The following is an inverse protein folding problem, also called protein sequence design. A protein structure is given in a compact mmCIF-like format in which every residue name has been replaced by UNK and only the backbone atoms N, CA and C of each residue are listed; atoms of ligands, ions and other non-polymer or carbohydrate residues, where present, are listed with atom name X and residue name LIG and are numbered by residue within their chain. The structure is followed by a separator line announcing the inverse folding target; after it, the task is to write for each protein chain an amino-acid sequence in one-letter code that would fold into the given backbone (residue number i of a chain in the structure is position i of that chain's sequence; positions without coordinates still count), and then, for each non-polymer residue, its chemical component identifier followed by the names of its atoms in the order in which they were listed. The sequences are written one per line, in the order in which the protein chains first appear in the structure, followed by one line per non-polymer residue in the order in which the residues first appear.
data_IF_772965903894
#
_entry.id   IF_772965903894
#
_cell.length_a   1.000
_cell.length_b   1.000
_cell.length_c   1.000
_cell.angle_alpha   90.00
_cell.angle_beta   90.00
_cell.angle_gamma   90.00
#
_symmetry.space_group_name_H-M   'P 1'
#
loop_
_entity.id
_entity.type
_entity.pdbx_description
1 polymer ?
#
# COMPACT_ATOMS: atom_id res chain seq x y z
N UNK A 1 11.02 2.77 18.22
CA UNK A 1 9.61 3.90 18.18
C UNK A 1 8.40 3.10 18.14
N UNK A 2 7.92 2.34 16.72
CA UNK A 2 7.07 1.29 16.74
C UNK A 2 6.61 0.52 18.04
N UNK A 3 7.79 -0.53 18.30
CA UNK A 3 7.50 -1.04 19.43
C UNK A 3 6.91 -0.09 20.86
N UNK A 4 7.52 0.55 20.98
CA UNK A 4 7.00 1.64 22.17
C UNK A 4 5.84 1.99 21.90
N UNK A 5 5.36 2.56 20.50
CA UNK A 5 4.06 2.78 20.57
C UNK A 5 2.72 2.01 20.62
N UNK A 6 3.59 0.54 20.03
CA UNK A 6 2.59 -0.90 20.12
C UNK A 6 2.26 -1.16 21.71
N UNK A 7 3.37 -0.96 22.42
CA UNK A 7 3.63 -1.43 23.77
C UNK A 7 2.06 -0.52 24.47
N UNK A 8 2.05 1.01 24.26
CA UNK A 8 1.17 2.42 24.77
C UNK A 8 -0.22 1.97 24.11
N UNK A 9 -0.31 1.67 23.45
CA UNK A 9 -1.96 1.22 22.44
C UNK A 9 -2.13 0.10 23.10
N UNK A 10 -1.56 -1.26 23.64
CA UNK A 10 -1.95 -2.30 24.16
C UNK A 10 -2.33 -1.89 25.13
N UNK A 11 -1.04 -1.25 26.38
CA UNK A 11 -1.89 -1.29 27.77
C UNK A 11 -3.21 -0.23 27.63
N UNK A 12 -3.27 1.13 26.92
CA UNK A 12 -4.59 1.61 26.28
C UNK A 12 -5.87 0.72 26.09
N UNK A 13 -5.84 -0.07 25.70
CA UNK A 13 -6.65 -0.96 25.24
C UNK A 13 -6.80 -2.59 26.21
N UNK A 14 -5.96 -2.85 27.36
CA UNK A 14 -5.87 -3.98 27.99
C UNK A 14 -5.59 -5.40 27.02
N UNK A 15 -4.68 -5.02 25.95
CA UNK A 15 -4.54 -6.26 25.01
C UNK A 15 -3.01 -7.09 25.63
N UNK A 16 -3.22 -8.24 25.58
CA UNK A 16 -2.20 -9.44 26.07
C UNK A 16 -0.86 -9.15 25.49
N UNK A 17 0.42 -9.06 26.50
CA UNK A 17 1.37 -8.34 25.66
C UNK A 17 2.18 -9.75 24.47
N UNK A 18 1.70 -9.79 23.53
CA UNK A 18 2.90 -11.08 22.52
C UNK A 18 4.33 -10.36 22.32
N UNK A 19 5.05 -10.97 22.13
CA UNK A 19 6.46 -11.35 21.91
C UNK A 19 6.58 -10.15 21.61
N UNK A 20 8.18 -9.72 21.97
CA UNK A 20 9.00 -8.64 21.04
C UNK A 20 9.56 -9.21 19.96
N UNK A 21 8.75 -8.81 18.67
CA UNK A 21 9.33 -9.15 17.17
C UNK A 21 10.80 -8.19 17.35
N UNK A 22 11.08 -8.78 16.43
CA UNK A 22 13.05 -8.09 16.45
C UNK A 22 13.41 -7.78 14.52
N UNK A 23 14.09 -6.65 14.73
CA UNK A 23 14.15 -6.78 13.38
C UNK A 23 15.41 -7.67 12.68
N UNK A 24 15.30 -8.17 11.76
CA UNK A 24 15.73 -9.40 10.97
C UNK A 24 16.93 -9.24 9.94
N UNK A 25 18.30 -8.77 10.26
CA UNK A 25 19.00 -8.38 8.93
C UNK A 25 19.08 -9.18 7.66
N UNK A 26 18.28 -10.18 7.94
CA UNK A 26 18.05 -11.24 6.31
C UNK A 26 16.39 -11.01 6.01
N UNK A 27 15.82 -10.04 6.39
CA UNK A 27 14.28 -9.93 5.91
C UNK A 27 14.68 -9.18 3.98
N UNK A 28 13.73 -9.70 3.27
CA UNK A 28 14.31 -9.62 2.37
C UNK A 28 14.14 -8.29 1.83
N UNK A 29 12.57 -7.37 2.34
CA UNK A 29 12.65 -5.83 2.05
C UNK A 29 14.02 -4.96 2.61
N UNK A 30 14.37 -5.07 3.46
CA UNK A 30 15.82 -4.78 3.96
C UNK A 30 17.20 -5.39 3.08
N UNK A 31 16.85 -6.50 2.79
CA UNK A 31 18.58 -6.55 1.71
C UNK A 31 17.83 -5.97 0.27
N UNK A 32 16.65 -5.77 0.02
CA UNK A 32 16.08 -5.12 -1.56
C UNK A 32 16.40 -3.54 -0.95
N UNK A 33 16.49 -3.08 -0.32
CA UNK A 33 17.14 -1.37 -0.12
C UNK A 33 18.33 -1.43 0.11
N UNK A 34 19.18 -2.42 0.57
CA UNK A 34 20.59 -2.43 0.57
C UNK A 34 20.86 -2.72 -0.15
N UNK A 35 20.23 -3.33 -1.93
CA UNK A 35 20.41 -3.41 -2.88
C UNK A 35 20.85 -2.27 -4.38
N UNK A 36 19.76 -1.02 -3.41
CA UNK A 36 19.46 -0.10 -4.52
C UNK A 36 20.70 0.50 -4.76
N UNK A 37 21.23 0.74 -5.88
CA UNK A 37 22.27 1.78 -6.25
C UNK A 37 22.04 2.53 -7.81
N UNK A 38 23.29 3.22 -8.13
CA UNK A 38 23.29 4.38 -9.54
C UNK A 38 22.33 4.11 -10.00
N UNK A 39 22.00 2.30 -10.62
CA UNK A 39 22.07 2.05 -11.81
C UNK A 39 20.83 1.44 -12.34
N UNK A 40 20.10 0.97 -10.59
CA UNK A 40 18.84 0.00 -10.97
C UNK A 40 18.15 0.14 -9.26
N UNK A 41 17.06 -0.06 -9.09
CA UNK A 41 16.49 -0.79 -7.87
C UNK A 41 16.53 -1.71 -7.06
N UNK A 42 17.10 -2.63 -8.33
CA UNK A 42 17.41 -4.17 -7.82
C UNK A 42 18.54 -4.87 -8.74
N UNK A 43 19.08 -5.46 -8.80
CA UNK A 43 20.05 -6.79 -9.92
C UNK A 43 18.75 -7.09 -10.64
N UNK A 44 19.74 -7.48 -12.41
CA UNK A 44 19.49 -8.73 -12.97
C UNK A 44 19.27 -9.76 -12.34
N UNK A 45 17.99 -10.74 -12.75
CA UNK A 45 18.04 -11.70 -12.11
C UNK A 45 17.69 -12.42 -10.99
N UNK A 46 17.54 -11.59 -9.67
CA UNK A 46 17.85 -11.48 -8.08
C UNK A 46 16.90 -12.29 -7.88
N UNK A 47 17.18 -12.89 -7.02
CA UNK A 47 16.33 -14.63 -5.86
C UNK A 47 15.63 -13.31 -4.77
N UNK A 48 16.10 -12.34 -4.68
CA UNK A 48 16.19 -11.85 -3.86
C UNK A 48 14.59 -11.17 -3.62
N UNK A 49 14.87 -10.36 -4.90
CA UNK A 49 13.46 -10.40 -5.36
C UNK A 49 12.32 -10.83 -5.66
N UNK A 50 12.18 -12.25 -6.30
CA UNK A 50 11.46 -13.56 -6.05
C UNK A 50 11.22 -13.56 -4.73
N UNK A 51 11.92 -13.48 -3.46
CA UNK A 51 11.99 -13.43 -2.03
C UNK A 51 10.95 -12.62 -1.50
N UNK A 52 11.27 -11.22 -1.98
CA UNK A 52 10.59 -10.17 -1.42
C UNK A 52 9.10 -10.12 -2.04
N UNK A 53 8.88 -10.67 -2.89
CA UNK A 53 7.21 -10.84 -3.50
C UNK A 53 6.54 -11.72 -2.63
N UNK A 54 7.37 -13.39 -2.88
CA UNK A 54 7.16 -14.65 -2.03
C UNK A 54 6.40 -13.93 -0.13
N UNK A 55 7.58 -12.79 0.41
CA UNK A 55 6.97 -12.72 1.42
C UNK A 55 5.82 -11.67 1.34
N UNK A 56 6.01 -10.43 0.64
CA UNK A 56 4.98 -9.86 0.34
C UNK A 56 3.55 -10.31 0.08
N UNK A 57 3.31 -11.43 0.03
CA UNK A 57 2.54 -12.11 -0.69
C UNK A 57 1.97 -13.12 0.66
N UNK A 58 2.68 -13.42 1.63
CA UNK A 58 2.48 -14.55 2.52
C UNK A 58 2.44 -13.84 3.84
N UNK A 59 3.33 -13.22 3.66
CA UNK A 59 3.46 -12.54 5.66
C UNK A 59 2.40 -11.63 6.20
N UNK A 60 2.48 -12.29 7.28
CA UNK A 60 0.97 -11.93 7.99
C UNK A 60 1.03 -9.98 8.20
N UNK A 61 -0.36 -9.31 7.86
CA UNK A 61 0.03 -7.56 8.22
C UNK A 61 -0.26 -7.40 9.70
N UNK A 62 0.53 -6.53 10.54
CA UNK A 62 0.51 -6.43 11.79
C UNK A 62 0.20 -4.84 12.11
N UNK A 63 0.35 -3.91 11.08
CA UNK A 63 -0.65 -2.42 11.26
C UNK A 63 -0.97 -2.14 9.69
N UNK A 64 -2.24 -1.47 9.40
CA UNK A 64 -2.57 -0.72 8.37
C UNK A 64 -3.41 0.51 8.88
N UNK A 65 -2.57 2.02 7.76
CA UNK A 65 -2.53 3.00 8.05
C UNK A 65 -2.93 3.72 7.14
N UNK A 66 -3.47 5.28 6.37
CA UNK A 66 -2.73 5.98 5.68
C UNK A 66 -2.06 6.28 5.24
N UNK A 67 -1.44 6.66 3.69
CA UNK A 67 -0.32 6.95 3.32
C UNK A 67 -0.36 8.71 3.91
N UNK A 68 1.12 9.24 3.74
CA UNK A 68 1.44 10.13 4.67
C UNK A 68 1.03 11.41 3.71
N UNK A 69 0.85 11.55 2.69
CA UNK A 69 -0.03 12.04 1.27
C UNK A 69 -1.88 12.65 1.86
N UNK A 70 -1.99 10.97 2.11
CA UNK A 70 -3.50 11.08 2.28
C UNK A 70 -4.06 11.78 3.58
N UNK A 71 -2.81 11.64 4.53
CA UNK A 71 -2.64 11.80 6.08
C UNK A 71 -2.55 13.52 5.96
N UNK A 72 -1.83 14.00 5.29
CA UNK A 72 -1.46 15.09 4.93
C UNK A 72 -2.98 16.26 4.68
N UNK A 73 -3.98 15.41 3.79
CA UNK A 73 -5.08 16.20 3.52
C UNK A 73 -5.76 16.20 5.03
N UNK A 74 -6.07 15.50 5.94
CA UNK A 74 -6.25 15.61 7.45
C UNK A 74 -7.78 16.01 7.63
N UNK A 75 -8.60 16.00 6.71
CA UNK A 75 -10.40 16.33 6.84
C UNK A 75 -10.36 17.77 6.53
N UNK A 76 -9.42 18.05 5.62
CA UNK A 76 -9.78 19.47 4.58
C UNK A 76 -10.06 19.29 3.56
N UNK A 77 -11.12 18.39 2.98
CA UNK A 77 -10.76 18.01 1.88
C UNK A 77 -11.55 19.49 0.69
N UNK A 78 -10.10 19.83 -0.10
CA UNK A 78 -10.34 20.60 -1.15
C UNK A 78 -10.14 19.67 -2.19
N UNK A 79 -11.81 19.75 -2.96
CA UNK A 79 -12.43 19.18 -4.04
C UNK A 79 -11.39 19.66 -5.17
N UNK A 80 -10.77 20.94 -5.33
CA UNK A 80 -9.88 21.54 -6.49
C UNK A 80 -8.41 20.69 -6.32
N UNK A 81 -8.04 19.85 -5.30
CA UNK A 81 -6.71 19.47 -5.57
C UNK A 81 -7.04 18.07 -5.42
N UNK A 82 -8.08 17.65 -5.39
CA UNK A 82 -8.49 15.99 -5.82
C UNK A 82 -8.48 15.56 -7.16
N UNK A 83 -8.66 16.22 -7.81
CA UNK A 83 -9.00 16.47 -9.48
C UNK A 83 -7.70 16.31 -10.17
N UNK A 84 -6.53 16.60 -9.14
CA UNK A 84 -5.40 16.74 -9.91
C UNK A 84 -4.90 15.25 -10.91
N UNK A 85 -4.23 15.40 -12.14
CA UNK A 85 -3.65 14.19 -12.83
C UNK A 85 -3.04 13.54 -12.02
N UNK A 86 -2.74 13.84 -10.53
CA UNK A 86 -1.86 13.11 -9.81
C UNK A 86 -2.97 11.88 -8.73
N UNK A 87 -4.08 12.42 -8.64
CA UNK A 87 -5.46 11.90 -8.17
C UNK A 87 -5.00 10.84 -6.32
N UNK A 88 -6.32 11.74 -5.62
CA UNK A 88 -6.27 10.99 -4.29
C UNK A 88 -6.85 9.73 -4.30
N UNK A 89 -6.14 8.80 -5.08
CA UNK A 89 -6.89 7.20 -5.14
C UNK A 89 -6.75 6.83 -3.72
N UNK A 90 -7.41 6.02 -3.65
CA UNK A 90 -7.60 4.93 -2.08
C UNK A 90 -6.40 3.84 -1.90
N UNK A 91 -5.69 4.19 -1.28
CA UNK A 91 -4.23 3.63 -1.23
C UNK A 91 -4.45 2.97 0.29
N UNK A 92 -3.95 2.22 0.74
CA UNK A 92 -3.32 2.13 2.36
C UNK A 92 -1.83 1.54 2.09
N UNK A 93 -0.81 2.06 3.49
CA UNK A 93 0.14 1.08 3.89
C UNK A 93 -0.24 -0.06 4.69
N UNK A 94 0.44 -1.19 4.44
CA UNK A 94 0.01 -2.36 5.37
C UNK A 94 1.35 -2.31 5.84
N UNK A 95 1.74 -2.74 6.99
CA UNK A 95 2.97 -2.97 7.73
C UNK A 95 3.02 -4.71 7.83
N UNK A 96 4.32 -5.39 7.37
CA UNK A 96 4.03 -6.79 7.91
C UNK A 96 4.75 -7.50 8.95
N UNK A 97 5.02 -8.33 9.18
CA UNK A 97 5.35 -9.12 10.37
C UNK A 97 7.13 -8.69 10.75
N UNK A 98 7.74 -8.52 9.71
CA UNK A 98 8.93 -8.51 9.12
C UNK A 98 8.91 -7.55 9.14
N UNK A 99 8.51 -6.18 9.71
CA UNK A 99 8.86 -4.68 9.64
C UNK A 99 8.75 -4.25 7.79
N UNK A 100 8.67 -4.93 6.79
CA UNK A 100 8.28 -4.57 5.58
C UNK A 100 7.23 -3.38 5.51
N UNK A 101 7.14 -2.77 4.88
CA UNK A 101 6.28 -1.95 4.12
C UNK A 101 5.40 -2.17 3.05
N UNK A 102 4.41 -2.33 2.60
CA UNK A 102 3.79 -2.17 0.90
C UNK A 102 2.22 -1.32 1.18
N UNK A 103 2.55 -0.40 -0.07
CA UNK A 103 1.33 0.09 -0.68
C UNK A 103 0.37 -0.48 -1.50
N UNK A 104 -0.46 -0.92 -0.82
CA UNK A 104 -1.88 -1.99 -0.92
C UNK A 104 -3.06 -0.38 -1.79
N UNK A 105 -2.61 -1.36 -3.20
CA UNK A 105 -3.64 -0.36 -4.22
C UNK A 105 -5.46 -1.52 -4.45
N UNK A 106 -6.10 -1.35 -3.72
CA UNK A 106 -7.57 -1.96 -4.07
C UNK A 106 -8.00 -2.59 -5.15
N UNK A 107 -8.37 -3.56 -5.73
CA UNK A 107 -9.15 -3.92 -7.30
C UNK A 107 -10.00 -2.87 -7.22
N UNK A 108 -10.61 -2.03 -8.22
CA UNK A 108 -11.84 -1.21 -8.35
C UNK A 108 -12.50 -1.92 -9.86
N UNK A 109 -11.97 -1.93 -10.27
CA UNK A 109 -12.50 -2.57 -11.91
C UNK A 109 -12.21 -4.15 -11.94
N UNK A 110 -13.13 -4.74 -12.79
CA UNK A 110 -12.62 -6.16 -13.84
C UNK A 110 -11.44 -6.06 -14.63
N UNK A 111 -10.83 -7.36 -15.03
CA UNK A 111 -9.38 -7.30 -15.59
C UNK A 111 -9.89 -6.91 -17.43
N UNK A 112 -11.24 -7.22 -17.79
CA UNK A 112 -11.63 -6.50 -18.86
C UNK A 112 -12.23 -5.47 -19.05
N UNK A 113 -12.75 -4.91 -17.78
CA UNK A 113 -13.24 -3.46 -17.95
C UNK A 113 -12.54 -2.45 -18.46
N UNK A 114 -12.43 -1.99 -19.96
CA UNK A 114 -12.00 -0.82 -20.51
C UNK A 114 -12.92 0.39 -20.19
N UNK A 115 -11.28 1.26 -20.34
CA UNK A 115 -11.53 3.15 -19.68
C UNK A 115 -12.53 3.72 -20.50
N UNK A 116 -13.67 4.39 -20.94
CA UNK A 116 -14.85 4.60 -21.77
C UNK A 116 -13.82 5.91 -22.59
N UNK A 117 -14.39 5.72 -23.83
CA UNK A 117 -13.67 6.87 -24.78
C UNK A 117 -13.83 8.26 -24.46
N UNK A 118 -15.17 8.22 -24.03
CA UNK A 118 -15.35 9.48 -23.33
C UNK A 118 -14.32 10.54 -22.28
N UNK A 119 -13.74 9.21 -21.75
CA UNK A 119 -12.49 9.60 -20.12
C UNK A 119 -11.39 9.82 -20.85
N UNK A 120 -11.37 11.19 -20.02
CA UNK A 120 -9.72 11.72 -19.99
C UNK A 120 -8.71 11.11 -19.10
N UNK A 121 -7.90 11.05 -19.72
CA UNK A 121 -6.70 9.75 -19.31
C UNK A 121 -6.70 10.57 -17.02
N UNK A 122 -6.95 12.12 -17.36
CA UNK A 122 -6.91 12.07 -16.10
C UNK A 122 -7.91 11.69 -14.86
N UNK A 123 -9.15 11.24 -15.67
CA UNK A 123 -10.14 11.33 -15.05
C UNK A 123 -10.01 9.32 -14.83
N UNK A 124 -9.44 8.33 -15.33
CA UNK A 124 -9.16 6.77 -15.91
C UNK A 124 -8.38 6.71 -13.98
N UNK A 125 -9.33 5.40 -13.34
CA UNK A 125 -9.28 4.80 -12.44
C UNK A 125 -7.83 4.12 -12.18
N UNK A 126 -6.75 4.51 -10.77
CA UNK A 126 -5.92 3.67 -11.12
C UNK A 126 -6.07 2.22 -10.82
N UNK A 127 -5.44 1.23 -11.33
CA UNK A 127 -5.94 -0.18 -11.37
C UNK A 127 -4.68 -1.24 -10.70
N UNK A 128 -4.77 -2.06 -9.62
CA UNK A 128 -4.34 -2.27 -9.26
C UNK A 128 -3.43 -3.31 -10.23
N UNK A 129 -3.90 -3.81 -10.61
CA UNK A 129 -3.49 -4.72 -12.18
C UNK A 129 -2.28 -4.32 -12.71
N UNK A 130 -2.27 -2.47 -13.19
CA UNK A 130 -1.47 -1.88 -13.70
C UNK A 130 -0.19 -1.93 -13.25
N UNK A 131 -0.18 -1.81 -11.98
CA UNK A 131 0.87 -1.78 -11.37
C UNK A 131 1.99 -2.84 -11.05
N UNK A 132 0.99 -4.16 -11.33
CA UNK A 132 1.20 -5.26 -11.32
C UNK A 132 1.95 -5.58 -12.65
N UNK A 133 1.39 -5.38 -13.33
CA UNK A 133 1.89 -5.80 -15.26
C UNK A 133 3.25 -4.57 -15.42
N UNK A 134 3.12 -3.36 -15.07
CA UNK A 134 4.24 -2.07 -15.27
C UNK A 134 5.35 -2.55 -14.23
N UNK A 135 6.06 -3.35 -13.08
CA UNK A 135 6.56 -3.26 -12.37
C UNK A 135 7.35 -5.13 -13.21
N UNK A 136 6.38 -6.20 -13.75
CA UNK A 136 7.25 -7.48 -14.24
C UNK A 136 7.40 -6.77 -15.93
N UNK A 137 6.75 -5.66 -16.61
CA UNK A 137 7.30 -5.25 -17.67
C UNK A 137 8.56 -4.53 -17.85
N UNK A 138 8.81 -4.04 -16.30
CA UNK A 138 10.27 -3.01 -16.29
C UNK A 138 11.07 -3.96 -15.79
N UNK A 139 11.00 -5.22 -15.44
CA UNK A 139 11.89 -5.76 -15.19
C UNK A 139 12.28 -6.96 -16.46
N UNK A 140 11.17 -7.48 -17.58
CA UNK A 140 11.03 -7.69 -18.80
C UNK A 140 12.24 -7.06 -19.99
N UNK A 141 11.86 -6.04 -19.57
CA UNK A 141 12.52 -4.89 -20.59
C UNK A 141 14.13 -4.23 -19.67
N UNK A 142 14.26 -5.02 -18.82
CA UNK A 142 16.14 -4.86 -17.96
C UNK A 142 16.07 -3.60 -17.36
N UNK A 143 14.86 -2.52 -17.29
CA UNK A 143 15.01 -1.02 -16.79
C UNK A 143 15.16 -1.28 -15.16
N UNK A 144 14.62 -2.10 -14.75
CA UNK A 144 14.45 -2.41 -12.95
C UNK A 144 14.30 -1.00 -12.79
N UNK A 145 13.13 -0.19 -12.50
CA UNK A 145 12.86 1.26 -11.76
C UNK A 145 11.84 1.27 -11.38
N UNK A 146 10.96 0.33 -11.51
CA UNK A 146 9.68 -0.01 -10.59
C UNK A 146 9.50 -0.64 -9.89
N UNK A 147 9.72 -0.31 -8.63
CA UNK A 147 9.07 -1.20 -7.10
C UNK A 147 8.87 -2.75 -7.15
N UNK A 148 9.26 -3.41 -6.65
CA UNK A 148 8.50 -4.98 -7.19
C UNK A 148 7.11 -4.61 -6.21
N UNK A 149 6.20 -5.53 -7.21
CA UNK A 149 4.84 -5.26 -6.92
C UNK A 149 4.12 -6.35 -6.88
N UNK A 150 3.10 -6.95 -6.25
CA UNK A 150 2.43 -8.24 -6.64
C UNK A 150 1.32 -8.33 -6.25
N UNK A 151 0.40 -9.26 -6.96
CA UNK A 151 -0.73 -9.14 -6.68
C UNK A 151 -1.10 -10.26 -5.40
N UNK A 152 -2.49 -9.84 -4.20
CA UNK A 152 -2.84 -10.70 -2.99
C UNK A 152 -4.36 -10.15 -3.06
N UNK A 153 -4.69 -11.18 -2.39
CA UNK A 153 -6.16 -11.51 -1.82
C UNK A 153 -5.96 -10.65 -0.01
N UNK A 154 -6.81 -9.46 0.02
CA UNK A 154 -6.24 -9.55 1.62
C UNK A 154 -7.81 -9.99 2.22
N UNK A 155 -7.68 -9.88 3.39
CA UNK A 155 -8.87 -10.35 4.31
C UNK A 155 -9.18 -8.82 4.90
N UNK A 156 -10.06 -7.70 4.08
CA UNK A 156 -9.93 -6.17 4.79
C UNK A 156 -10.54 -6.61 5.85
N UNK A 157 -11.03 -7.34 6.89
CA UNK A 157 -11.96 -7.33 8.10
C UNK A 157 -10.05 -7.83 9.31
N UNK A 158 -9.56 -8.68 8.93
CA UNK A 158 -8.80 -9.35 9.46
C UNK A 158 -7.47 -8.03 9.36
N UNK A 159 -6.55 -7.93 8.21
CA UNK A 159 -5.69 -7.40 7.68
C UNK A 159 -5.90 -6.08 7.81
N UNK A 160 -6.75 -5.16 7.63
CA UNK A 160 -7.02 -4.04 7.79
C UNK A 160 -7.92 -3.56 9.30
N UNK A 161 -9.14 -3.80 9.02
CA UNK A 161 -10.15 -3.28 10.15
C UNK A 161 -9.36 -3.39 11.46
N UNK A 162 -9.44 -4.63 11.93
CA UNK A 162 -9.28 -5.08 13.20
C UNK A 162 -7.76 -4.89 13.63
N UNK A 163 -6.74 -4.39 12.76
CA UNK A 163 -5.13 -4.16 13.20
C UNK A 163 -5.07 -2.80 12.99
N UNK A 164 -6.02 -2.08 12.29
CA UNK A 164 -5.16 -0.59 11.80
C UNK A 164 -5.75 0.11 13.39
N UNK A 165 -4.82 1.21 13.80
CA UNK A 165 -4.66 2.27 15.05
C UNK A 165 -5.18 3.25 14.41
N UNK A 166 -5.96 3.68 13.30
CA UNK A 166 -6.23 4.51 13.05
C UNK A 166 -7.37 5.06 13.14
N UNK A 167 -8.12 5.63 14.12
CA UNK A 167 -9.90 5.63 14.20
C UNK A 167 -10.11 6.09 12.62
N UNK A 168 -9.60 7.08 12.32
CA UNK A 168 -10.79 7.57 10.94
C UNK A 168 -10.76 6.50 9.64
N UNK A 169 -9.36 5.44 9.96
CA UNK A 169 -9.23 4.49 8.45
C UNK A 169 -10.41 3.40 9.41
N UNK A 170 -10.81 3.62 10.73
CA UNK A 170 -11.35 2.50 11.02
C UNK A 170 -12.92 3.06 11.30
N UNK A 171 -13.15 4.25 11.29
CA UNK A 171 -14.77 4.95 11.02
C UNK A 171 -15.22 4.77 9.60
N UNK A 172 -14.40 4.40 8.03
CA UNK A 172 -15.12 4.54 7.25
C UNK A 172 -14.92 3.07 6.53
N UNK A 173 -14.79 1.81 8.03
CA UNK A 173 -16.19 0.75 7.52
C UNK A 173 -16.96 1.11 7.33
N UNK A 174 -17.59 -0.60 6.72
CA UNK A 174 -19.65 -0.45 6.82
C UNK A 174 -19.04 -1.86 6.00
N UNK A 175 -21.16 -2.16 6.25
CA UNK A 175 -21.44 -3.99 5.92
C UNK A 175 -22.41 -2.96 4.71
N UNK A 176 -22.02 -3.28 3.52
CA UNK A 176 -22.88 -3.20 2.19
C UNK A 176 -24.00 -3.82 2.26
N UNK A 177 -25.75 -3.60 1.68
CA UNK A 177 -26.21 -4.18 1.50
C UNK A 177 -26.81 -5.56 0.88
N UNK A 178 -25.45 -6.21 0.27
CA UNK A 178 -25.12 -7.08 -0.08
C UNK A 178 -23.97 -8.24 1.25
N UNK A 179 -24.41 -7.76 2.11
CA UNK A 179 -23.44 -7.75 3.12
C UNK A 179 -21.64 -8.56 3.31
N UNK A 180 -21.16 -7.52 1.98
CA UNK A 180 -20.30 -7.45 1.85
C UNK A 180 -19.24 -6.26 2.90
N UNK A 181 -18.37 -6.15 3.51
CA UNK A 181 -17.49 -5.77 4.10
C UNK A 181 -16.51 -4.57 3.45
N UNK A 182 -16.79 -3.22 3.48
CA UNK A 182 -16.42 -2.46 2.77
C UNK A 182 -15.87 -1.49 3.27
N UNK A 183 -14.76 -0.54 2.74
CA UNK A 183 -14.68 0.90 3.29
C UNK A 183 -14.35 1.84 2.27
N UNK A 184 -14.11 3.12 2.69
CA UNK A 184 -14.09 4.13 1.73
C UNK A 184 -13.18 5.23 2.08
N UNK A 185 -12.37 6.13 1.16
CA UNK A 185 -11.72 7.11 1.40
C UNK A 185 -13.09 8.17 1.54
N UNK A 186 -12.43 8.93 2.74
CA UNK A 186 -13.27 9.99 3.17
C UNK A 186 -13.27 11.26 2.50
N UNK A 187 -12.23 11.44 1.63
CA UNK A 187 -11.84 12.65 0.88
C UNK A 187 -12.68 12.38 -0.69
N UNK A 188 -12.30 11.24 -1.44
CA UNK A 188 -13.33 11.36 -2.41
C UNK A 188 -15.06 11.25 -2.61
N UNK A 189 -14.98 10.30 -1.08
CA UNK A 189 -16.38 10.58 -0.94
C UNK A 189 -17.05 11.75 -1.04
N UNK A 190 -16.30 12.74 0.36
CA UNK A 190 -16.99 14.22 0.37
C UNK A 190 -17.12 15.46 -0.90
N UNK A 191 -16.32 14.45 -2.06
CA UNK A 191 -15.96 15.27 -3.41
C UNK A 191 -17.42 14.69 -4.48
N UNK A 192 -18.15 13.24 -4.00
CA UNK A 192 -18.49 12.94 -4.75
C UNK A 192 -17.97 12.26 -5.96
N UNK A 193 -16.46 11.64 -5.55
CA UNK A 193 -16.25 11.05 -6.55
C UNK A 193 -15.89 9.31 -6.07
N UNK A 194 -16.09 8.41 -7.24
CA UNK A 194 -16.22 7.15 -6.83
C UNK A 194 -15.48 6.31 -5.34
N UNK A 195 -15.99 5.93 -4.23
CA UNK A 195 -15.18 5.97 -3.15
C UNK A 195 -14.74 4.68 -1.94
N UNK A 196 -15.63 3.43 -2.44
CA UNK A 196 -15.78 2.58 -1.71
C UNK A 196 -15.28 1.21 -2.56
N UNK A 197 -14.76 0.04 -1.52
CA UNK A 197 -14.43 -0.43 -1.87
C UNK A 197 -14.43 -1.94 -1.50
N UNK A 198 -15.15 -2.83 -1.70
CA UNK A 198 -15.73 -4.07 -1.12
C UNK A 198 -15.07 -5.32 -1.19
N UNK A 199 -14.82 -6.14 -0.11
CA UNK A 199 -14.68 -7.18 -0.05
C UNK A 199 -15.55 -8.23 -0.67
N UNK A 200 -15.61 -9.65 -0.97
CA UNK A 200 -16.35 -10.53 -0.92
C UNK A 200 -16.30 -12.03 -0.39
N UNK A 201 -16.92 -12.20 1.15
CA UNK A 201 -17.76 -10.75 1.81
C UNK A 201 -16.67 -10.13 2.47
N UNK A 202 -15.45 -10.28 2.56
CA UNK A 202 -14.34 -10.40 3.41
C UNK A 202 -12.92 -10.16 1.90
N UNK A 203 -12.74 -10.67 1.33
CA UNK A 203 -11.59 -10.97 0.61
C UNK A 203 -11.86 -9.73 -0.41
N UNK A 204 -10.86 -9.21 -0.55
CA UNK A 204 -10.41 -8.29 -1.69
C UNK A 204 -9.21 -8.61 -2.29
N UNK A 205 -8.82 -8.26 -3.96
CA UNK A 205 -7.79 -8.57 -4.69
C UNK A 205 -7.30 -6.97 -4.72
N UNK A 206 -5.84 -6.71 -4.47
CA UNK A 206 -5.32 -6.07 -4.83
C UNK A 206 -3.61 -5.97 -5.16
N UNK A 207 -3.01 -4.85 -5.50
CA UNK A 207 -1.41 -4.97 -6.07
C UNK A 207 -0.87 -4.39 -4.58
N UNK A 208 0.51 -4.62 -4.21
CA UNK A 208 1.19 -4.62 -3.04
C UNK A 208 2.63 -4.54 -4.03
N UNK A 209 2.63 -3.16 -3.87
CA UNK A 209 3.92 -2.52 -3.91
C UNK A 209 5.08 -2.20 -2.93
N UNK A 210 6.46 -2.76 -2.62
CA UNK A 210 7.01 -2.43 -1.52
C UNK A 210 7.46 -0.77 -1.91
N UNK A 211 7.64 -0.98 0.01
CA UNK A 211 8.42 0.43 -0.02
C UNK A 211 9.70 1.02 -0.44
N UNK A 212 10.14 1.81 -1.33
CA UNK A 212 11.42 2.39 -0.63
C UNK A 212 11.90 2.78 0.53
N UNK A 213 13.56 3.09 0.65
CA UNK A 213 13.54 3.66 1.67
C UNK A 213 13.50 4.77 2.24
N UNK A 214 12.98 5.25 3.45
CA UNK A 214 12.49 6.60 3.76
C UNK A 214 13.16 7.85 3.19
N UNK A 215 12.95 9.16 2.91
CA UNK A 215 13.78 10.13 2.12
C UNK A 215 14.81 10.18 3.09
N UNK A 216 14.64 10.38 5.19
CA UNK A 216 15.64 10.54 6.15
C UNK A 216 16.80 9.44 5.95
N UNK A 217 16.74 8.29 4.86
CA UNK A 217 17.84 7.29 5.33
C UNK A 217 18.66 7.47 3.34
N UNK A 218 17.84 8.28 2.55
CA UNK A 218 18.13 8.28 1.44
C UNK A 218 18.98 9.60 1.19
N UNK A 219 18.18 10.10 1.88
CA UNK A 219 19.78 11.18 2.03
C UNK A 219 20.62 11.64 2.72
N UNK A 220 21.06 10.17 3.30
CA UNK A 220 22.32 9.74 4.27
C UNK A 220 22.71 9.05 3.32
N UNK A 221 22.22 8.15 2.49
CA UNK A 221 22.87 7.48 1.03
C UNK A 221 23.40 7.86 -0.15
N UNK A 222 23.34 9.53 0.05
CA UNK A 222 23.88 9.75 -1.17
C UNK A 222 23.10 10.34 -2.30
N UNK A 223 22.33 10.98 -2.02
CA UNK A 223 21.17 11.80 -3.15
C UNK A 223 20.85 11.24 -4.32
N UNK A 224 20.49 9.89 -4.11
CA UNK A 224 19.56 9.56 -5.52
C UNK A 224 18.29 10.36 -5.61
N UNK A 225 18.16 11.82 -6.02
CA UNK A 225 17.24 12.60 -6.60
C UNK A 225 16.73 11.50 -8.06
N UNK A 226 15.69 11.19 -8.23
CA UNK A 226 15.32 11.02 -9.77
C UNK A 226 14.81 12.34 -10.20
N UNK A 227 15.85 13.34 -10.79
CA UNK A 227 14.95 14.03 -11.94
C UNK A 227 14.07 13.43 -12.79
N UNK A 228 13.05 13.50 -12.87
CA UNK A 228 11.87 13.23 -13.95
C UNK A 228 11.30 14.69 -13.51
#
# INVERSE_FOLDING_TARGET
MYFRRHQVYREERNLTVGSVVQLRHEASWLQFHLGINRHALYPRASPMVDQLLRDTHRFSTISADYSQDEKALLGACDCSQIVKPSGVHLKLVLRFQDFGKAMFKPMRQKRDEETPEDFFYFVDFQRHNAEIAAFHLDRILDFRRVPPAAGRMINVTKEILEITKNEILRSVFFISPASNVCFFAKCPYMCKTEYAVCGNPHLLEGSLSVFLPSLNLESSLGGLRPTL
#
